data_IF_273553361590
#
_entry.id   IF_273553361590
#
_cell.length_a   1.000
_cell.length_b   1.000
_cell.length_c   1.000
_cell.angle_alpha   90.00
_cell.angle_beta   90.00
_cell.angle_gamma   90.00
#
_symmetry.space_group_name_H-M   'P 1'
#
loop_
_entity.id
_entity.type
_entity.pdbx_description
1 polymer ?
#
# COMPACT_ATOMS: atom_id res chain seq x y z
N UNK A 1 -69.32 -1.22 -33.77
CA UNK A 1 -68.98 -2.42 -34.16
C UNK A 1 -67.10 -2.21 -34.33
N UNK A 2 -66.44 -3.40 -32.75
CA UNK A 2 -66.05 -4.35 -33.19
C UNK A 2 -64.76 -4.64 -34.03
N UNK A 3 -63.79 -4.98 -33.73
CA UNK A 3 -62.85 -5.24 -32.42
C UNK A 3 -61.46 -5.75 -32.50
N UNK A 4 -60.59 -5.34 -31.56
CA UNK A 4 -59.86 -6.52 -31.35
C UNK A 4 -58.46 -6.20 -31.79
N UNK A 5 -56.65 -6.17 -31.33
CA UNK A 5 -56.21 -6.79 -30.08
C UNK A 5 -54.94 -6.65 -30.34
N UNK A 6 -54.24 -6.63 -29.11
CA UNK A 6 -53.35 -7.26 -29.05
C UNK A 6 -51.61 -7.11 -29.31
N UNK A 7 -50.35 -7.02 -29.28
CA UNK A 7 -49.05 -7.31 -29.22
C UNK A 7 -48.28 -6.32 -28.51
N UNK A 8 -48.19 -6.73 -27.32
CA UNK A 8 -46.94 -7.08 -26.69
C UNK A 8 -45.41 -7.40 -27.16
N UNK A 9 -44.24 -6.14 -27.31
CA UNK A 9 -43.11 -6.94 -28.05
C UNK A 9 -42.46 -5.83 -26.39
N UNK A 10 -42.08 -6.03 -25.36
CA UNK A 10 -41.44 -6.48 -24.03
C UNK A 10 -40.28 -7.38 -24.27
N UNK A 11 -38.56 -6.67 -25.33
CA UNK A 11 -37.15 -7.16 -25.43
C UNK A 11 -36.53 -6.37 -25.89
N UNK A 12 -35.35 -6.36 -25.04
CA UNK A 12 -34.04 -7.41 -24.45
C UNK A 12 -33.28 -6.14 -24.15
N UNK A 13 -33.00 -6.35 -22.39
CA UNK A 13 -32.28 -7.54 -21.93
C UNK A 13 -30.38 -6.69 -21.78
N UNK A 14 -30.51 -5.66 -21.72
CA UNK A 14 -29.35 -5.60 -21.25
C UNK A 14 -28.47 -5.60 -19.57
N UNK A 15 -27.98 -7.10 -19.65
CA UNK A 15 -27.84 -7.61 -18.46
C UNK A 15 -26.11 -6.86 -19.02
N UNK A 16 -25.96 -5.82 -18.31
CA UNK A 16 -24.68 -4.96 -17.79
C UNK A 16 -23.77 -6.33 -17.09
N UNK A 17 -23.10 -7.27 -17.69
CA UNK A 17 -22.53 -8.30 -16.81
C UNK A 17 -21.74 -7.59 -15.63
N UNK A 18 -22.40 -8.28 -14.37
CA UNK A 18 -21.33 -7.10 -13.44
C UNK A 18 -20.48 -7.90 -13.36
N UNK A 19 -19.09 -6.64 -13.48
CA UNK A 19 -17.84 -6.86 -13.36
C UNK A 19 -17.76 -7.04 -12.01
N UNK A 20 -17.39 -7.72 -11.45
CA UNK A 20 -17.43 -7.65 -9.99
C UNK A 20 -16.17 -6.78 -9.70
N UNK A 21 -16.20 -5.99 -8.49
CA UNK A 21 -14.66 -5.57 -8.34
C UNK A 21 -13.16 -6.23 -8.36
N UNK A 22 -12.28 -5.82 -8.82
CA UNK A 22 -11.23 -6.86 -8.73
C UNK A 22 -11.03 -7.04 -7.32
N UNK A 23 -10.96 -8.08 -6.96
CA UNK A 23 -9.92 -8.67 -5.58
C UNK A 23 -9.51 -7.82 -4.68
N UNK A 24 -9.32 -6.86 -4.29
CA UNK A 24 -8.25 -6.22 -3.73
C UNK A 24 -7.00 -7.18 -2.93
N UNK A 25 -5.74 -7.23 -3.48
CA UNK A 25 -4.86 -8.14 -2.84
C UNK A 25 -4.02 -7.86 -2.02
N UNK A 26 -3.83 -8.07 -0.73
CA UNK A 26 -2.91 -7.81 0.47
C UNK A 26 -1.38 -7.61 -0.09
N UNK A 27 -0.91 -6.70 0.46
CA UNK A 27 0.59 -6.49 0.14
C UNK A 27 0.87 -8.14 0.73
N UNK A 28 2.51 -8.12 -0.43
CA UNK A 28 3.00 -9.57 0.52
C UNK A 28 4.52 -8.60 0.50
N UNK A 29 5.33 -9.23 1.91
CA UNK A 29 6.63 -8.52 2.09
C UNK A 29 7.61 -9.48 1.98
N UNK A 30 8.84 -9.56 1.35
CA UNK A 30 9.86 -10.18 0.89
C UNK A 30 10.59 -10.43 2.16
N UNK A 31 10.48 -9.65 3.28
CA UNK A 31 11.36 -10.44 4.21
C UNK A 31 10.11 -9.94 6.14
N UNK A 32 10.37 -10.41 6.48
CA UNK A 32 9.76 -10.36 7.97
C UNK A 32 10.43 -9.14 8.54
N UNK A 33 9.37 -9.01 9.85
CA UNK A 33 9.61 -7.78 10.47
C UNK A 33 11.03 -7.74 11.60
N UNK A 34 11.00 -8.62 11.80
CA UNK A 34 12.97 -9.29 12.58
C UNK A 34 13.86 -9.04 11.48
N UNK A 35 13.93 -9.49 10.51
CA UNK A 35 14.72 -9.04 9.35
C UNK A 35 14.33 -7.73 8.82
N UNK A 36 13.90 -6.87 8.83
CA UNK A 36 13.98 -5.13 8.41
C UNK A 36 14.53 -5.04 9.76
N UNK A 37 14.79 -5.42 10.74
CA UNK A 37 15.12 -4.74 12.55
C UNK A 37 16.79 -5.44 12.05
N UNK A 38 17.00 -6.34 11.90
CA UNK A 38 18.26 -7.14 11.54
C UNK A 38 19.30 -6.52 10.97
N UNK A 39 18.69 -6.56 9.54
CA UNK A 39 19.22 -6.26 8.51
C UNK A 39 19.75 -4.56 8.66
N UNK A 40 18.99 -3.36 9.15
CA UNK A 40 19.23 -2.04 9.83
C UNK A 40 20.09 -2.69 10.55
N UNK A 41 20.57 -3.30 11.31
CA UNK A 41 21.77 -3.03 12.50
C UNK A 41 23.18 -3.26 11.97
N UNK A 42 23.05 -4.58 11.01
CA UNK A 42 24.18 -4.58 10.41
C UNK A 42 25.04 -3.82 9.35
N UNK A 43 24.12 -2.30 8.89
CA UNK A 43 24.64 -2.12 8.09
C UNK A 43 25.10 -0.29 9.39
N UNK A 44 25.73 0.30 8.70
CA UNK A 44 25.83 2.06 9.20
C UNK A 44 24.60 2.81 9.50
N UNK A 45 23.81 2.79 9.67
CA UNK A 45 21.91 3.35 8.93
C UNK A 45 21.88 3.61 10.40
N UNK A 46 21.19 4.50 10.38
CA UNK A 46 20.42 5.26 11.66
C UNK A 46 18.89 3.96 11.73
N UNK A 47 18.47 3.86 13.09
CA UNK A 47 17.46 2.76 13.00
C UNK A 47 16.51 3.30 12.56
N UNK A 48 16.33 4.44 12.50
CA UNK A 48 15.13 5.37 12.65
C UNK A 48 14.78 4.77 11.02
N UNK A 49 15.45 4.20 10.56
CA UNK A 49 15.04 3.94 8.73
C UNK A 49 14.18 2.20 9.05
N UNK A 50 14.86 1.27 9.53
CA UNK A 50 14.27 0.33 9.90
C UNK A 50 12.49 0.41 10.17
N UNK A 51 12.44 1.61 11.27
CA UNK A 51 10.94 2.02 11.85
C UNK A 51 10.22 2.77 10.48
N UNK A 52 10.51 3.61 9.69
CA UNK A 52 10.33 3.93 8.39
C UNK A 52 9.71 2.80 7.27
N UNK A 53 10.51 1.63 7.72
CA UNK A 53 9.97 0.56 7.18
C UNK A 53 8.83 0.15 7.11
N UNK A 54 9.23 -0.71 8.85
CA UNK A 54 8.02 -0.95 9.45
C UNK A 54 6.72 -0.62 9.36
N UNK A 55 6.91 1.06 9.35
CA UNK A 55 5.78 2.12 9.20
C UNK A 55 5.21 1.36 7.91
N UNK A 56 5.96 1.79 7.03
CA UNK A 56 5.77 1.46 5.85
C UNK A 56 4.85 0.26 5.32
N UNK A 57 5.50 -0.75 5.93
CA UNK A 57 4.67 -2.21 6.14
C UNK A 57 3.46 -2.63 6.45
N UNK A 58 2.99 -1.81 7.53
CA UNK A 58 1.96 -1.15 8.37
C UNK A 58 0.85 -0.34 8.02
N UNK A 59 1.38 0.38 7.64
CA UNK A 59 0.71 1.14 6.04
C UNK A 59 -0.12 0.22 5.43
N UNK A 60 0.76 -0.24 4.68
CA UNK A 60 0.33 -1.09 3.55
C UNK A 60 -0.72 -1.91 3.82
N UNK A 61 0.07 -2.87 4.53
CA UNK A 61 -1.30 -3.41 5.32
C UNK A 61 -2.96 -2.79 5.58
N UNK A 62 -2.80 -2.00 6.39
CA UNK A 62 -3.86 -0.98 6.74
C UNK A 62 -4.92 -0.67 5.70
N UNK A 63 -4.44 -0.15 4.23
CA UNK A 63 -4.89 0.48 3.62
C UNK A 63 -4.68 -0.68 2.26
N UNK A 64 -4.34 -2.22 2.13
CA UNK A 64 -4.25 -3.22 1.57
C UNK A 64 -3.87 -2.04 -0.01
N UNK A 65 -2.16 -1.88 0.33
CA UNK A 65 -1.47 -0.84 -0.76
C UNK A 65 -0.52 -2.68 -0.97
N UNK A 66 -0.79 -2.55 -2.46
CA UNK A 66 0.61 -3.83 -3.14
C UNK A 66 1.43 -2.25 -3.64
N UNK A 67 2.43 -2.50 -3.78
CA UNK A 67 4.34 -2.23 -4.09
C UNK A 67 3.47 -1.63 -5.46
N UNK A 68 2.57 -2.08 -6.32
CA UNK A 68 1.80 -1.37 -7.60
C UNK A 68 1.16 -0.11 -7.28
N UNK A 69 0.38 -0.43 -6.45
CA UNK A 69 -0.49 0.51 -5.65
C UNK A 69 -0.30 1.87 -5.20
N UNK A 70 0.86 1.23 -4.28
CA UNK A 70 1.83 2.33 -3.74
C UNK A 70 2.64 3.17 -4.78
N UNK A 71 3.25 2.66 -5.83
CA UNK A 71 3.80 3.61 -7.07
C UNK A 71 2.87 4.27 -7.41
N UNK A 72 1.71 3.59 -7.80
CA UNK A 72 0.31 4.44 -8.90
C UNK A 72 0.47 5.80 -7.82
N UNK A 73 0.11 5.71 -6.18
CA UNK A 73 -0.23 6.89 -5.82
C UNK A 73 0.86 7.78 -5.23
N UNK A 74 1.95 7.42 -4.92
CA UNK A 74 3.02 8.09 -4.93
C UNK A 74 3.99 8.68 -5.68
N UNK A 75 4.09 7.83 -6.93
CA UNK A 75 4.91 8.14 -8.16
C UNK A 75 6.07 7.47 -7.52
N UNK A 76 6.35 7.25 -6.69
CA UNK A 76 7.75 6.75 -6.12
C UNK A 76 8.17 5.06 -6.94
N UNK A 77 9.41 5.09 -7.64
CA UNK A 77 9.35 3.99 -8.06
C UNK A 77 9.40 2.43 -7.58
N UNK A 78 8.57 1.55 -8.33
CA UNK A 78 8.41 0.03 -8.14
C UNK A 78 9.62 -0.37 -7.54
N UNK A 79 10.96 -0.54 -7.91
CA UNK A 79 12.11 -1.30 -7.68
C UNK A 79 12.43 -0.27 -6.39
N UNK A 80 12.47 0.64 -6.23
CA UNK A 80 12.80 1.53 -4.99
C UNK A 80 12.11 1.66 -3.75
N UNK A 81 10.47 1.30 -4.32
CA UNK A 81 10.20 0.59 -2.59
C UNK A 81 10.04 -0.60 -2.82
N UNK A 82 10.07 -1.72 -3.32
CA UNK A 82 10.72 -2.95 -3.16
C UNK A 82 12.36 -3.25 -2.52
N UNK A 83 12.95 -2.17 -2.77
CA UNK A 83 14.45 -2.48 -2.26
C UNK A 83 14.56 -1.28 -1.05
N UNK A 84 13.71 -0.60 -0.62
CA UNK A 84 13.30 -0.05 0.90
C UNK A 84 13.06 -1.21 1.61
N UNK A 85 11.75 -2.05 1.37
CA UNK A 85 10.99 -3.01 1.82
C UNK A 85 12.29 -4.12 2.09
N UNK A 86 13.25 -4.28 1.27
CA UNK A 86 14.30 -5.26 1.65
C UNK A 86 15.52 -5.08 2.16
N UNK A 87 15.66 -3.50 2.36
CA UNK A 87 16.74 -3.06 3.51
C UNK A 87 18.09 -2.55 2.19
N UNK A 88 17.76 -2.44 0.99
CA UNK A 88 18.68 -2.97 -0.21
C UNK A 88 19.03 -0.88 -0.09
N UNK A 89 17.87 0.09 -0.10
CA UNK A 89 17.76 1.12 -0.11
C UNK A 89 17.12 1.87 1.37
N UNK A 90 17.78 3.26 1.13
CA UNK A 90 17.15 3.78 2.43
C UNK A 90 16.15 4.95 1.97
N UNK A 91 15.11 5.31 2.37
CA UNK A 91 14.27 6.05 2.35
C UNK A 91 14.90 7.78 2.61
N UNK A 92 14.77 8.35 1.76
CA UNK A 92 15.44 10.29 1.32
C UNK A 92 14.06 10.67 1.96
N UNK A 93 14.18 12.26 2.56
CA UNK A 93 13.41 13.11 2.86
C UNK A 93 12.22 13.14 1.71
N UNK A 94 12.77 13.24 0.59
CA UNK A 94 11.83 13.33 -0.80
C UNK A 94 11.16 12.26 -1.32
N UNK A 95 11.61 10.97 -0.79
CA UNK A 95 10.94 9.64 -0.74
C UNK A 95 9.84 9.42 -0.02
N UNK A 96 10.41 9.69 1.31
CA UNK A 96 9.29 9.86 2.66
C UNK A 96 8.26 10.84 2.59
N UNK A 97 8.25 11.50 2.24
CA UNK A 97 6.96 12.92 1.97
C UNK A 97 5.80 12.62 0.78
N UNK A 98 7.14 11.80 -0.13
CA UNK A 98 6.24 10.88 -1.38
C UNK A 98 5.11 9.66 -1.10
N UNK A 99 5.85 9.40 -0.26
CA UNK A 99 4.95 7.86 0.37
C UNK A 99 3.91 8.31 1.27
N UNK A 100 4.69 9.07 2.10
CA UNK A 100 3.64 9.54 3.30
C UNK A 100 2.43 10.07 2.81
N UNK A 101 2.19 11.17 1.58
CA UNK A 101 1.20 11.58 0.81
C UNK A 101 0.08 10.81 0.28
N UNK A 102 0.68 9.27 -0.15
CA UNK A 102 -0.42 8.53 -1.01
C UNK A 102 -1.11 8.06 0.45
N UNK A 103 -1.05 8.20 2.02
CA UNK A 103 -1.80 7.59 2.88
C UNK A 103 -2.49 8.94 3.37
N UNK A 104 -2.20 10.00 2.82
CA UNK A 104 -2.72 11.42 3.38
C UNK A 104 -2.51 11.91 4.50
N UNK A 105 -0.46 11.45 4.60
CA UNK A 105 0.10 12.00 5.86
C UNK A 105 1.09 13.03 5.47
N UNK A 106 2.13 13.91 6.06
CA UNK A 106 3.05 14.80 6.04
C UNK A 106 4.21 13.55 6.63
N UNK A 107 5.32 14.47 6.06
CA UNK A 107 6.57 13.21 6.00
C UNK A 107 7.26 13.45 7.11
N UNK A 108 6.62 14.43 8.42
CA UNK A 108 6.82 14.40 9.65
C UNK A 108 5.78 13.65 10.41
N UNK A 109 4.58 13.09 10.06
CA UNK A 109 3.85 12.49 10.79
C UNK A 109 4.75 10.97 10.57
N UNK A 110 5.28 10.66 9.21
CA UNK A 110 5.58 9.55 9.03
C UNK A 110 6.49 8.88 9.59
N UNK A 111 7.73 10.06 9.68
CA UNK A 111 9.16 9.69 10.61
C UNK A 111 8.50 9.25 12.10
N UNK A 112 7.55 10.04 12.51
CA UNK A 112 6.93 9.86 14.09
C UNK A 112 6.76 8.86 14.32
N UNK A 113 5.44 8.00 13.32
CA UNK A 113 4.79 7.08 13.08
C UNK A 113 6.40 5.33 12.70
N UNK A 114 7.71 5.64 12.27
CA UNK A 114 8.41 4.61 11.79
C UNK A 114 9.04 5.15 13.36
N UNK A 115 9.41 5.96 14.08
CA UNK A 115 9.78 6.12 15.66
C UNK A 115 8.50 4.90 16.39
N UNK A 116 7.92 5.29 17.03
CA UNK A 116 6.83 4.51 17.77
C UNK A 116 6.59 3.00 17.09
N UNK A 117 6.39 2.77 15.66
CA UNK A 117 6.63 1.21 15.08
C UNK A 117 7.83 0.46 15.57
N UNK A 118 9.26 1.44 15.33
CA UNK A 118 10.19 0.74 15.79
C UNK A 118 10.40 0.14 17.65
N UNK A 119 10.13 1.48 18.21
CA UNK A 119 10.32 1.32 19.74
C UNK A 119 9.19 0.13 20.17
N UNK A 120 8.01 -0.40 19.54
CA UNK A 120 7.00 -0.95 19.66
C UNK A 120 7.57 -2.93 19.49
N UNK A 121 8.42 -2.72 18.39
CA UNK A 121 9.31 -3.65 17.84
C UNK A 121 10.38 -3.85 18.82
N UNK A 122 10.98 -3.27 19.33
CA UNK A 122 12.45 -3.25 20.41
C UNK A 122 12.06 -3.47 21.52
N UNK A 123 11.08 -2.87 22.28
CA UNK A 123 10.91 -2.94 23.52
C UNK A 123 10.56 -4.13 23.89
N UNK A 124 11.56 -5.32 24.92
CA UNK A 124 11.28 -6.06 25.34
C UNK A 124 9.53 -6.53 25.85
#
# INVERSE_FOLDING_TARGET
MKTKSSSDASRSGDRQGERMPPKVRDPVFPISREEVVRRCREKPHDMLCAGEVLALMDLMLLFHYTIKRLHELSGVARSMIHDMLVMEALPTNDTVGRLARAFGMEAIEFHLLGFFTLRAEVSP
#
